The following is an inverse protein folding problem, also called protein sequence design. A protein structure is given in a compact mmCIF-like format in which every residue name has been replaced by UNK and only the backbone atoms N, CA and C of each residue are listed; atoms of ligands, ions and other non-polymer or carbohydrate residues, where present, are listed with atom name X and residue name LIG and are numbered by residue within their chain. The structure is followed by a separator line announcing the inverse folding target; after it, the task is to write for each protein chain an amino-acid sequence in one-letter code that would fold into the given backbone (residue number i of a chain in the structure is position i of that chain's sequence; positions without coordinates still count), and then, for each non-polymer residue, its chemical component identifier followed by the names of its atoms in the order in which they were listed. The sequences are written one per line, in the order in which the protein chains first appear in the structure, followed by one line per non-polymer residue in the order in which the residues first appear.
data_IF_130109864846
#
_entry.id   IF_130109864846
#
_cell.length_a   1.000
_cell.length_b   1.000
_cell.length_c   1.000
_cell.angle_alpha   90.00
_cell.angle_beta   90.00
_cell.angle_gamma   90.00
#
_symmetry.space_group_name_H-M   'P 1'
#
loop_
_entity.id
_entity.type
_entity.pdbx_description
1 polymer ?
#
# COMPACT_ATOMS: atom_id res chain seq x y z
N UNK A 1 -24.32 -6.46 -9.56
CA UNK A 1 -22.89 -6.50 -9.67
C UNK A 1 -22.51 -6.29 -8.36
N UNK A 2 -22.07 -7.06 -7.41
CA UNK A 2 -21.70 -6.43 -6.15
C UNK A 2 -20.42 -6.93 -5.96
N UNK A 3 -19.38 -6.51 -6.12
CA UNK A 3 -18.10 -7.14 -5.58
C UNK A 3 -17.72 -6.57 -4.58
N UNK A 4 -18.31 -6.91 -3.59
CA UNK A 4 -17.93 -6.71 -1.93
C UNK A 4 -16.93 -7.14 -1.60
N UNK A 5 -15.50 -6.95 -1.41
CA UNK A 5 -14.44 -7.25 -1.20
C UNK A 5 -14.67 -6.39 0.17
N UNK A 6 -14.55 -7.42 0.82
CA UNK A 6 -14.62 -6.58 2.77
C UNK A 6 -12.92 -7.18 2.67
N UNK A 7 -12.22 -6.49 2.79
CA UNK A 7 -10.62 -6.21 3.22
C UNK A 7 -10.71 -5.74 4.23
N UNK A 8 -11.55 -5.65 5.63
CA UNK A 8 -11.63 -4.87 6.24
C UNK A 8 -10.02 -5.64 7.54
N UNK A 9 -9.56 -5.00 8.17
CA UNK A 9 -8.49 -5.37 9.04
C UNK A 9 -7.03 -4.83 8.22
N UNK A 10 -6.53 -3.93 7.91
CA UNK A 10 -4.90 -3.51 7.46
C UNK A 10 -3.95 -2.63 6.91
N UNK A 11 -4.76 -1.84 5.85
CA UNK A 11 -4.77 -1.06 4.72
C UNK A 11 -4.97 0.54 4.96
N UNK A 12 -4.42 0.99 6.02
CA UNK A 12 -4.69 2.17 6.03
C UNK A 12 -4.66 3.42 4.87
N UNK A 13 -4.16 2.63 3.90
CA UNK A 13 -3.97 3.26 2.73
C UNK A 13 -4.29 3.09 1.30
N UNK A 14 -4.84 3.81 0.61
CA UNK A 14 -5.13 3.32 -1.07
C UNK A 14 -3.74 2.63 -1.57
N UNK A 15 -4.38 2.25 -2.97
CA UNK A 15 -3.14 1.41 -3.91
C UNK A 15 -2.56 3.02 -4.66
N UNK A 16 -3.45 4.17 -4.73
CA UNK A 16 -3.12 5.67 -5.64
C UNK A 16 -1.81 6.05 -4.52
N UNK A 17 -2.07 6.09 -3.21
CA UNK A 17 -1.66 6.48 -1.84
C UNK A 17 0.00 6.03 -2.33
N UNK A 18 0.19 4.99 -2.01
CA UNK A 18 0.92 3.78 -2.20
C UNK A 18 2.05 4.31 -3.23
N UNK A 19 0.93 4.15 -4.61
CA UNK A 19 1.90 4.55 -5.80
C UNK A 19 2.13 5.95 -5.72
N UNK A 20 2.01 7.04 -5.25
CA UNK A 20 2.26 8.41 -5.22
C UNK A 20 3.22 8.66 -4.09
N UNK A 21 3.92 7.73 -3.21
CA UNK A 21 4.96 7.19 -2.32
C UNK A 21 5.86 6.80 -3.14
N UNK A 22 5.91 6.35 -4.12
CA UNK A 22 6.92 5.62 -4.94
C UNK A 22 6.65 4.01 -4.29
N UNK A 23 6.03 3.52 -3.42
CA UNK A 23 5.67 2.01 -3.10
C UNK A 23 4.25 1.49 -4.06
N UNK A 24 5.27 0.44 -4.96
CA UNK A 24 4.18 -0.69 -5.60
C UNK A 24 3.48 -1.94 -4.77
N UNK A 25 2.64 -1.35 -4.57
CA UNK A 25 1.20 -2.58 -3.80
C UNK A 25 1.09 -3.38 -4.90
N UNK A 26 1.47 -5.04 -4.77
CA UNK A 26 0.67 -6.09 -5.57
C UNK A 26 -0.09 -6.51 -4.69
N UNK A 27 -1.15 -7.06 -5.27
CA UNK A 27 -2.01 -7.91 -4.79
C UNK A 27 -1.94 -9.61 -5.45
N UNK A 28 -1.64 -10.33 -4.45
CA UNK A 28 -1.31 -11.89 -4.92
C UNK A 28 -2.59 -12.39 -4.73
N UNK A 29 -2.99 -13.66 -5.71
CA UNK A 29 -4.23 -13.98 -5.71
C UNK A 29 -4.36 -15.09 -4.72
N UNK A 30 -3.38 -15.50 -3.55
CA UNK A 30 -3.70 -15.84 -2.30
C UNK A 30 -4.15 -14.79 -1.51
N UNK A 31 -4.79 -13.38 -1.81
CA UNK A 31 -4.69 -12.55 -0.76
C UNK A 31 -3.90 -11.89 -0.02
N UNK A 32 -2.38 -12.38 -0.21
CA UNK A 32 -1.36 -11.55 0.40
C UNK A 32 -0.65 -10.63 -0.57
N UNK A 33 -0.73 -9.25 0.43
CA UNK A 33 0.04 -8.09 -0.37
C UNK A 33 0.94 -7.87 -0.16
N UNK A 34 2.27 -7.64 -1.67
CA UNK A 34 3.48 -7.29 -1.38
C UNK A 34 3.48 -5.60 -2.28
N UNK A 35 4.52 -5.24 -0.70
CA UNK A 35 4.70 -3.60 -1.51
C UNK A 35 6.42 -4.04 -1.56
N UNK A 36 6.55 -3.23 -2.42
CA UNK A 36 8.22 -2.95 -2.80
C UNK A 36 7.93 -1.08 -3.36
N UNK A 37 9.75 -0.70 -2.72
CA UNK A 37 9.48 0.64 -2.62
C UNK A 37 10.99 0.27 -3.34
N UNK A 38 11.44 1.16 -4.93
CA UNK A 38 12.58 1.36 -5.39
C UNK A 38 13.23 -0.13 -5.79
N UNK A 39 12.27 -1.37 -5.79
CA UNK A 39 12.84 -2.91 -6.27
C UNK A 39 12.89 -3.53 -5.36
N UNK A 40 13.14 -3.02 -3.64
CA UNK A 40 13.45 -3.72 -2.94
C UNK A 40 11.63 -4.11 -2.26
N UNK A 41 11.44 -5.50 -2.06
CA UNK A 41 10.39 -5.51 -1.15
C UNK A 41 10.59 -5.08 0.18
N UNK A 42 9.20 -4.45 0.88
CA UNK A 42 9.23 -3.94 2.13
C UNK A 42 8.34 -4.52 2.60
N UNK A 43 8.54 -4.57 3.50
CA UNK A 43 7.09 -5.26 5.01
C UNK A 43 5.99 -3.65 4.75
N UNK A 44 4.63 -3.99 4.92
CA UNK A 44 3.78 -3.12 5.18
C UNK A 44 3.86 -2.11 6.04
N UNK A 45 4.39 -2.07 7.26
CA UNK A 45 4.76 -1.15 8.05
C UNK A 45 5.74 0.05 7.26
N UNK A 46 6.48 -0.34 6.71
CA UNK A 46 7.66 0.57 5.76
C UNK A 46 7.12 1.03 4.76
N UNK A 47 6.02 0.26 3.88
CA UNK A 47 4.99 1.33 3.26
C UNK A 47 4.33 2.37 3.95
N UNK A 48 3.54 2.12 4.62
CA UNK A 48 2.81 3.39 5.76
C UNK A 48 3.75 4.21 5.91
N UNK A 49 5.17 4.13 6.32
CA UNK A 49 5.92 5.02 6.86
C UNK A 49 6.20 5.65 5.63
N UNK A 50 6.38 5.25 4.53
CA UNK A 50 6.98 6.11 3.08
C UNK A 50 5.62 7.00 2.76
N UNK A 51 3.96 6.74 2.99
CA UNK A 51 2.99 6.77 2.56
C UNK A 51 3.09 8.08 3.51
N UNK A 52 3.11 8.16 5.10
CA UNK A 52 3.22 8.62 5.98
C UNK A 52 3.68 10.06 5.52
N UNK A 53 5.09 9.83 5.62
CA UNK A 53 6.48 10.72 5.17
C UNK A 53 5.78 11.32 3.86
N UNK A 54 5.44 11.17 2.96
CA UNK A 54 5.17 11.92 1.41
C UNK A 54 4.15 12.80 1.80
N UNK A 55 3.09 12.24 2.11
CA UNK A 55 1.62 13.34 2.81
C UNK A 55 2.32 14.80 3.69
N UNK A 56 2.98 13.81 4.37
CA UNK A 56 3.56 14.93 5.84
C UNK A 56 4.34 16.08 5.29
N UNK A 57 4.68 15.92 3.99
CA UNK A 57 5.46 16.66 2.84
C UNK A 57 4.82 17.59 1.94
N UNK A 58 3.68 16.84 1.12
CA UNK A 58 2.61 17.51 0.74
C UNK A 58 1.72 18.66 1.58
N UNK A 59 1.70 18.67 2.62
CA UNK A 59 1.27 20.03 4.25
C UNK A 59 2.23 21.26 3.88
#
# INVERSE_FOLDING_TARGET
MKQGSRYEIGQSYSHEEYRNAGVAHIKQGNGRCEYYHKGKLISEEAAEELVRSYQKKLK
#
